data_IF_058235466376
#
_entry.id   IF_058235466376
#
_cell.length_a   1.000
_cell.length_b   1.000
_cell.length_c   1.000
_cell.angle_alpha   90.00
_cell.angle_beta   90.00
_cell.angle_gamma   90.00
#
_symmetry.space_group_name_H-M   'P 1'
#
loop_
_entity.id
_entity.type
_entity.pdbx_description
1 polymer ?
#
# COMPACT_ATOMS: atom_id res chain seq x y z
N UNK A 1 -4.16 -12.71 19.59
CA UNK A 1 -5.33 -12.30 18.80
C UNK A 1 -5.94 -13.00 17.97
N UNK A 2 -6.94 -13.06 17.50
CA UNK A 2 -7.90 -13.01 16.62
C UNK A 2 -7.14 -13.66 15.57
N UNK A 3 -7.89 -14.41 15.21
CA UNK A 3 -7.03 -14.25 13.47
C UNK A 3 -7.65 -13.45 12.37
N UNK A 4 -8.56 -12.82 12.57
CA UNK A 4 -8.87 -11.80 11.47
C UNK A 4 -8.41 -10.29 11.55
N UNK A 5 -7.47 -10.02 13.25
CA UNK A 5 -6.68 -9.43 13.60
C UNK A 5 -5.33 -9.70 12.43
N UNK A 6 -5.12 -10.91 12.65
CA UNK A 6 -3.34 -11.14 11.97
C UNK A 6 -4.20 -10.82 10.55
N UNK A 7 -5.08 -11.02 9.87
CA UNK A 7 -5.56 -10.69 8.62
C UNK A 7 -5.53 -8.68 8.32
N UNK A 8 -6.51 -7.99 9.33
CA UNK A 8 -6.38 -6.95 9.52
C UNK A 8 -5.21 -6.54 9.55
N UNK A 9 -3.88 -6.51 10.28
CA UNK A 9 -2.65 -6.04 10.18
C UNK A 9 -1.68 -6.42 8.43
N UNK A 10 -2.10 -7.50 7.99
CA UNK A 10 -1.65 -7.75 6.68
C UNK A 10 -2.18 -7.28 5.67
N UNK A 11 -3.79 -6.61 5.98
CA UNK A 11 -3.60 -5.53 4.68
C UNK A 11 -3.43 -4.16 5.18
N UNK A 12 -3.62 -4.01 6.30
CA UNK A 12 -2.77 -2.67 6.65
C UNK A 12 -1.14 -2.88 6.49
N UNK A 13 -0.29 -3.80 6.08
CA UNK A 13 0.98 -3.37 5.36
C UNK A 13 0.95 -3.78 4.13
N UNK A 14 -0.33 -3.64 3.30
CA UNK A 14 -0.40 -4.36 1.83
C UNK A 14 -0.75 -2.87 1.43
N UNK A 15 -1.47 -1.68 2.27
CA UNK A 15 -2.03 -0.70 1.85
C UNK A 15 -0.56 0.60 1.81
N UNK A 16 0.42 0.63 3.14
CA UNK A 16 1.38 0.75 3.39
C UNK A 16 2.54 0.42 1.59
N UNK A 17 2.36 -0.74 1.22
CA UNK A 17 3.12 -1.03 0.27
C UNK A 17 2.44 -0.41 -0.75
N UNK A 18 1.35 -0.16 -1.15
CA UNK A 18 0.44 0.58 -2.59
C UNK A 18 0.72 1.64 -1.95
N UNK A 19 0.68 2.40 -1.36
CA UNK A 19 0.78 3.90 -0.93
C UNK A 19 2.69 4.27 -1.51
N UNK A 20 3.58 3.29 -1.35
CA UNK A 20 4.67 3.92 -1.73
C UNK A 20 5.10 4.46 -3.35
N UNK A 21 4.59 3.15 -4.27
CA UNK A 21 4.71 3.95 -5.67
C UNK A 21 4.45 4.83 -6.00
N UNK A 22 3.14 5.22 -5.67
CA UNK A 22 2.48 6.25 -6.47
C UNK A 22 2.47 7.59 -5.19
N UNK A 23 2.88 7.44 -3.84
CA UNK A 23 3.88 9.02 -3.71
C UNK A 23 5.43 9.09 -4.22
N UNK A 24 6.11 8.16 -4.31
CA UNK A 24 7.35 8.44 -5.19
C UNK A 24 7.21 8.46 -6.36
N UNK A 25 6.56 8.10 -7.37
CA UNK A 25 5.97 8.52 -9.00
C UNK A 25 5.83 9.63 -8.72
N UNK A 26 4.63 10.22 -7.91
CA UNK A 26 3.73 11.46 -8.19
C UNK A 26 4.63 12.95 -7.98
N UNK A 27 5.22 12.44 -6.38
CA UNK A 27 6.45 13.27 -6.11
C UNK A 27 7.17 13.62 -7.22
N UNK A 28 7.88 12.65 -7.98
CA UNK A 28 8.86 12.74 -8.56
C UNK A 28 8.68 13.41 -10.06
N UNK A 29 7.19 13.96 -10.06
CA UNK A 29 6.58 14.73 -11.91
C UNK A 29 6.57 13.26 -12.47
N UNK A 30 5.97 12.17 -12.00
CA UNK A 30 6.45 11.10 -12.78
C UNK A 30 4.92 10.77 -13.54
N UNK A 31 4.46 10.00 -14.33
CA UNK A 31 2.97 9.35 -14.53
C UNK A 31 3.27 7.79 -14.23
N UNK A 32 2.14 7.62 -13.65
CA UNK A 32 1.89 5.92 -13.43
C UNK A 32 0.90 5.17 -13.16
N UNK A 33 0.56 3.84 -13.46
CA UNK A 33 -0.92 3.46 -13.13
C UNK A 33 -1.66 3.46 -12.26
N UNK A 34 -2.81 4.04 -12.44
CA UNK A 34 -3.65 3.66 -11.03
C UNK A 34 -4.79 3.00 -11.54
N UNK A 35 -5.94 2.99 -10.65
CA UNK A 35 -6.73 2.05 -10.68
C UNK A 35 -7.65 3.32 -12.35
N UNK A 36 -7.54 4.55 -11.93
CA UNK A 36 -8.17 5.66 -12.68
C UNK A 36 -7.40 5.60 -14.11
N UNK A 37 -6.55 5.12 -14.55
CA UNK A 37 -5.62 5.27 -15.68
C UNK A 37 -4.49 4.45 -15.86
N UNK A 38 -4.42 4.15 -17.19
CA UNK A 38 -2.55 3.47 -16.88
C UNK A 38 -1.85 4.70 -16.79
N UNK A 39 -2.06 5.97 -17.28
CA UNK A 39 -0.83 6.88 -17.51
C UNK A 39 -1.45 8.58 -16.31
N UNK A 40 -1.67 7.81 -15.77
CA UNK A 40 -2.07 8.64 -14.26
C UNK A 40 -1.27 9.60 -14.43
N UNK A 41 -1.32 10.78 -14.17
CA UNK A 41 -0.86 12.22 -13.24
C UNK A 41 -0.04 12.41 -12.70
N UNK A 42 1.04 13.22 -12.63
CA UNK A 42 2.03 12.82 -11.31
C UNK A 42 1.15 13.22 -9.97
N UNK A 43 0.23 14.19 -10.28
CA UNK A 43 -0.67 14.39 -9.03
C UNK A 43 -1.60 13.62 -8.65
N UNK A 44 -2.43 13.11 -9.68
CA UNK A 44 -2.90 12.08 -9.13
C UNK A 44 -2.45 10.64 -8.43
N UNK A 45 -1.39 10.10 -8.67
CA UNK A 45 -0.65 9.82 -8.20
C UNK A 45 -0.12 9.85 -6.86
N UNK A 46 0.14 10.82 -6.40
CA UNK A 46 0.05 11.71 -5.03
C UNK A 46 -0.94 11.26 -4.02
N UNK A 47 -2.06 12.25 -4.97
CA UNK A 47 -3.66 11.83 -4.22
C UNK A 47 -4.27 10.26 -3.83
N UNK A 48 -3.64 9.78 -4.89
CA UNK A 48 -4.09 7.74 -4.63
C UNK A 48 -2.95 7.41 -3.75
N UNK A 49 -1.94 7.95 -3.88
CA UNK A 49 -1.04 6.88 -2.75
C UNK A 49 -1.12 7.60 -1.23
N UNK A 50 -1.51 8.91 -1.14
CA UNK A 50 -2.07 9.44 0.19
C UNK A 50 -3.07 8.97 0.52
N UNK A 51 -4.59 8.30 -0.53
CA UNK A 51 -5.82 7.47 0.39
C UNK A 51 -4.91 6.41 1.08
N UNK A 52 -4.58 5.67 -0.05
CA UNK A 52 -3.92 4.40 0.56
C UNK A 52 -3.18 4.54 2.40
N UNK A 53 -2.41 5.61 1.92
CA UNK A 53 -1.76 5.92 3.60
C UNK A 53 -2.91 6.39 4.35
N UNK A 54 -3.72 7.13 4.52
CA UNK A 54 -5.00 7.39 4.97
C UNK A 54 -5.70 5.96 5.22
N UNK A 55 -6.04 5.26 4.69
CA UNK A 55 -6.40 3.83 4.81
C UNK A 55 -5.67 3.25 5.83
N UNK A 56 -4.28 3.21 4.93
CA UNK A 56 -3.29 2.41 6.53
C UNK A 56 -4.15 2.38 7.44
N UNK A 57 -3.55 4.36 8.12
CA UNK A 57 -3.16 4.94 9.48
C UNK A 57 -5.22 4.92 10.15
N UNK A 58 -6.03 4.66 9.25
CA UNK A 58 -7.40 4.20 9.78
C UNK A 58 -7.43 2.84 10.43
N UNK A 59 -7.00 1.98 9.38
CA UNK A 59 -7.25 0.83 10.04
C UNK A 59 -6.12 0.02 11.03
N UNK A 60 -5.48 0.66 10.83
CA UNK A 60 -4.50 0.26 12.32
C UNK A 60 -4.48 1.11 13.54
N UNK A 61 -5.54 2.17 13.47
CA UNK A 61 -6.03 2.63 14.65
C UNK A 61 -7.37 1.96 14.96
N UNK A 62 -8.02 1.38 13.69
CA UNK A 62 -9.02 0.72 14.37
C UNK A 62 -8.64 -0.48 15.10
N UNK A 63 -8.02 -1.28 14.73
CA UNK A 63 -7.17 -2.74 14.61
C UNK A 63 -6.27 -2.58 16.24
N UNK A 64 -5.68 -1.36 16.53
CA UNK A 64 -4.83 -0.77 17.61
C UNK A 64 -3.51 -1.67 17.65
N UNK A 65 -2.33 -1.15 18.19
CA UNK A 65 -0.84 -1.57 17.89
C UNK A 65 -0.98 -2.44 19.24
N UNK A 66 -0.53 -3.86 18.30
CA UNK A 66 0.13 -4.71 20.55
C UNK A 66 1.33 -5.12 19.59
N UNK A 67 1.85 -5.69 20.30
CA UNK A 67 3.53 -6.53 20.04
C UNK A 67 3.77 -7.45 19.15
N UNK A 68 2.53 -8.07 18.40
CA UNK A 68 2.40 -8.86 17.90
C UNK A 68 1.97 -8.68 16.55
N UNK A 69 1.60 -7.53 16.25
CA UNK A 69 0.97 -6.46 14.76
C UNK A 69 2.13 -6.67 14.11
N UNK A 70 3.28 -6.53 14.85
CA UNK A 70 4.39 -5.88 13.61
C UNK A 70 4.88 -7.46 12.42
N UNK A 71 5.04 -8.27 12.77
CA UNK A 71 4.85 -9.55 12.03
C UNK A 71 4.02 -9.87 11.01
N UNK A 72 2.51 -9.78 11.27
CA UNK A 72 1.42 -9.83 9.99
C UNK A 72 2.03 -8.27 9.25
N UNK A 73 2.04 -7.23 9.85
CA UNK A 73 2.06 -5.83 9.80
C UNK A 73 3.48 -6.16 7.83
N UNK A 74 4.13 -6.54 8.75
CA UNK A 74 5.35 -6.66 7.29
C UNK A 74 5.16 -8.09 6.74
N UNK A 75 4.70 -8.78 6.88
CA UNK A 75 4.32 -9.94 5.84
C UNK A 75 3.58 -9.31 4.42
N UNK A 76 2.56 -8.84 5.41
CA UNK A 76 1.47 -7.92 4.08
C UNK A 76 2.34 -6.99 3.33
N UNK A 77 3.58 -6.52 3.70
CA UNK A 77 3.91 -5.10 3.12
C UNK A 77 4.48 -6.34 1.92
N UNK A 78 5.64 -7.51 2.97
CA UNK A 78 6.38 -7.85 1.52
C UNK A 78 5.44 -8.45 0.40
N UNK A 79 4.59 -9.24 1.37
CA UNK A 79 3.68 -9.92 -0.22
C UNK A 79 2.96 -9.18 -1.05
N UNK A 80 2.68 -8.17 -0.87
CA UNK A 80 1.89 -6.71 -1.38
C UNK A 80 3.30 -5.98 -2.56
N UNK A 81 3.91 -6.01 -1.54
CA UNK A 81 5.28 -5.27 -2.73
C UNK A 81 5.75 -6.37 -3.63
N UNK A 82 6.25 -7.48 -3.18
CA UNK A 82 6.62 -8.62 -4.44
C UNK A 82 5.00 -8.74 -5.32
N UNK A 83 3.95 -8.94 -4.89
CA UNK A 83 2.95 -8.64 -6.15
C UNK A 83 2.63 -7.82 -6.81
N UNK A 84 3.41 -6.64 -6.32
CA UNK A 84 3.61 -5.44 -7.18
C UNK A 84 4.57 -5.26 -8.23
N UNK A 85 5.72 -5.82 -7.80
CA UNK A 85 6.67 -5.89 -8.39
C UNK A 85 6.45 -6.63 -10.01
N UNK A 86 5.89 -8.07 -8.81
CA UNK A 86 5.41 -8.54 -10.43
C UNK A 86 4.77 -7.97 -11.31
N UNK A 87 3.49 -7.51 -11.08
CA UNK A 87 2.53 -6.89 -11.72
C UNK A 87 3.17 -6.11 -12.81
N UNK A 88 4.12 -4.90 -12.08
CA UNK A 88 4.41 -3.52 -12.79
C UNK A 88 5.95 -4.15 -13.45
N UNK A 89 6.51 -5.07 -13.49
CA UNK A 89 7.75 -5.81 -14.18
C UNK A 89 7.35 -6.26 -15.48
N UNK A 90 5.81 -7.06 -15.43
CA UNK A 90 5.46 -7.27 -16.67
C UNK A 90 5.18 -6.71 -17.89
N UNK A 91 5.82 -6.71 -18.51
CA UNK A 91 5.86 -5.67 -19.90
C UNK A 91 6.69 -5.07 -20.35
N UNK A 92 7.66 -5.31 -19.56
CA UNK A 92 9.27 -4.51 -19.25
C UNK A 92 10.44 -5.73 -19.88
#
# INVERSE_FOLDING_TARGET
>A
MAWFQYLGYMVAGGLLANSLPHLAMGITGQRFQTPFGRNSSAPLNVAWGFVNLVLFFLLLSALGWTERAGGPLALGFLLSGLGLAFYFSRGR
#
